data_IF_313013439750
#
_entry.id   IF_313013439750
#
_cell.length_a   1.000
_cell.length_b   1.000
_cell.length_c   1.000
_cell.angle_alpha   90.00
_cell.angle_beta   90.00
_cell.angle_gamma   90.00
#
_symmetry.space_group_name_H-M   'P 1'
#
loop_
_entity.id
_entity.type
_entity.pdbx_description
1 polymer ?
#
# COMPACT_ATOMS: atom_id res chain seq x y z
N UNK A 1 8.46 37.20 -32.21
CA UNK A 1 7.81 36.11 -32.46
C UNK A 1 8.59 34.79 -32.28
N UNK A 2 8.45 33.77 -31.34
CA UNK A 2 9.59 32.86 -31.59
C UNK A 2 8.90 31.32 -32.68
N UNK A 3 9.65 31.66 -33.76
CA UNK A 3 9.62 30.86 -34.76
C UNK A 3 10.32 30.13 -34.90
N UNK A 4 10.78 29.25 -33.81
CA UNK A 4 11.09 28.31 -33.57
C UNK A 4 10.75 27.10 -33.90
N UNK A 5 11.15 25.95 -34.96
CA UNK A 5 10.52 24.97 -35.09
C UNK A 5 9.75 23.96 -33.86
N UNK A 6 8.72 23.44 -33.42
CA UNK A 6 8.86 22.30 -32.48
C UNK A 6 9.91 21.38 -32.42
N UNK A 7 10.19 21.21 -30.52
CA UNK A 7 11.20 20.39 -30.88
C UNK A 7 10.86 19.24 -31.03
N UNK A 8 9.32 18.71 -30.63
CA UNK A 8 8.89 17.36 -31.76
C UNK A 8 7.69 17.62 -31.79
N UNK A 9 6.99 17.80 -32.92
CA UNK A 9 5.63 18.42 -33.98
C UNK A 9 4.67 17.27 -33.53
N UNK A 10 5.30 15.99 -32.97
CA UNK A 10 3.96 15.18 -32.26
C UNK A 10 3.41 15.64 -30.61
N UNK A 11 4.87 16.04 -29.99
CA UNK A 11 4.73 16.25 -28.57
C UNK A 11 4.75 17.96 -28.19
N UNK A 12 3.70 18.70 -28.45
CA UNK A 12 4.16 19.82 -28.34
C UNK A 12 4.11 20.68 -26.81
N UNK A 13 4.13 19.78 -25.77
CA UNK A 13 4.82 20.13 -24.38
C UNK A 13 5.76 19.76 -24.14
N UNK A 14 6.64 19.14 -25.50
CA UNK A 14 8.69 19.35 -24.84
C UNK A 14 9.04 20.65 -25.03
N UNK A 15 8.80 21.55 -24.83
CA UNK A 15 9.51 22.77 -24.37
C UNK A 15 10.85 23.32 -24.47
N UNK A 16 11.44 21.90 -24.59
CA UNK A 16 12.95 22.03 -23.63
C UNK A 16 13.63 20.63 -24.81
N UNK A 17 14.81 20.86 -24.93
CA UNK A 17 15.55 20.00 -25.94
C UNK A 17 16.34 18.82 -24.68
N UNK A 18 15.83 19.23 -23.51
CA UNK A 18 16.23 18.15 -22.35
C UNK A 18 14.97 17.12 -21.52
N UNK A 19 13.74 17.55 -22.18
CA UNK A 19 12.62 17.13 -22.34
C UNK A 19 12.48 16.03 -23.03
N UNK A 20 13.13 15.42 -24.15
CA UNK A 20 13.31 14.80 -24.93
C UNK A 20 13.42 13.39 -24.50
N UNK A 21 12.25 12.47 -24.78
CA UNK A 21 12.01 10.99 -24.07
C UNK A 21 13.65 10.44 -24.19
N UNK A 22 14.01 10.46 -25.60
CA UNK A 22 14.92 9.45 -26.16
C UNK A 22 16.45 9.61 -25.36
N UNK A 23 16.83 11.32 -24.65
CA UNK A 23 17.61 11.23 -23.69
C UNK A 23 17.91 11.01 -22.08
N UNK A 24 16.83 10.55 -22.06
CA UNK A 24 16.77 10.01 -20.65
C UNK A 24 17.36 8.62 -20.40
N UNK A 25 18.84 9.40 -19.40
CA UNK A 25 19.15 7.68 -18.63
C UNK A 25 18.48 7.14 -17.59
N UNK A 26 18.16 6.02 -17.72
CA UNK A 26 17.56 5.85 -16.52
C UNK A 26 18.17 5.22 -15.24
N UNK A 27 20.05 5.36 -15.16
CA UNK A 27 20.61 4.13 -14.46
C UNK A 27 20.67 5.68 -13.54
N UNK A 28 21.32 6.83 -14.58
CA UNK A 28 21.86 8.35 -13.61
C UNK A 28 20.25 8.57 -12.60
N UNK A 29 19.36 8.64 -13.67
CA UNK A 29 18.21 9.37 -12.89
C UNK A 29 17.65 8.62 -11.67
N UNK A 30 17.67 6.97 -11.50
CA UNK A 30 17.41 6.64 -10.08
C UNK A 30 18.76 6.67 -9.38
N UNK A 31 20.25 6.44 -9.82
CA UNK A 31 21.37 6.25 -8.49
C UNK A 31 21.99 7.46 -8.58
N UNK A 32 22.03 8.49 -9.32
CA UNK A 32 23.04 9.49 -9.48
C UNK A 32 22.14 10.78 -8.52
N UNK A 33 22.24 11.36 -7.35
CA UNK A 33 21.48 12.37 -6.68
C UNK A 33 22.42 13.61 -7.64
N UNK A 34 23.20 13.81 -8.04
CA UNK A 34 23.89 15.28 -8.10
C UNK A 34 23.56 15.82 -9.70
N UNK A 35 23.01 14.86 -10.54
CA UNK A 35 23.01 15.87 -11.80
C UNK A 35 21.34 16.33 -11.59
N UNK A 36 20.89 16.51 -12.89
CA UNK A 36 19.45 16.89 -13.28
C UNK A 36 18.51 16.48 -13.53
N UNK A 37 17.42 16.39 -13.29
CA UNK A 37 16.47 15.92 -14.32
C UNK A 37 14.96 16.90 -14.95
N UNK A 38 14.77 17.13 -16.01
CA UNK A 38 13.53 17.86 -16.76
C UNK A 38 12.43 17.53 -16.12
N UNK A 39 11.12 17.64 -16.62
CA UNK A 39 9.81 17.84 -15.78
C UNK A 39 9.70 16.16 -16.40
N UNK A 40 9.60 16.15 -17.92
CA UNK A 40 9.03 15.10 -18.69
C UNK A 40 10.08 13.66 -18.60
N UNK A 41 11.13 13.62 -17.63
CA UNK A 41 12.15 12.72 -17.15
C UNK A 41 11.82 12.04 -16.00
N UNK A 42 11.59 13.02 -15.12
CA UNK A 42 10.85 12.99 -13.35
C UNK A 42 9.36 12.56 -13.57
N UNK A 43 8.36 12.93 -14.42
CA UNK A 43 7.25 12.27 -14.54
C UNK A 43 7.35 10.49 -14.80
N UNK A 44 8.21 10.61 -15.68
CA UNK A 44 8.94 9.55 -16.27
C UNK A 44 9.28 8.28 -15.24
N UNK A 45 10.07 8.70 -15.10
CA UNK A 45 10.89 7.86 -13.51
C UNK A 45 10.01 7.84 -12.18
N UNK A 46 9.37 8.62 -12.11
CA UNK A 46 8.52 8.49 -11.07
C UNK A 46 6.95 7.34 -11.08
N UNK A 47 6.43 7.77 -12.72
CA UNK A 47 5.74 6.46 -13.26
C UNK A 47 5.82 5.29 -13.29
N UNK A 48 7.34 4.80 -13.30
CA UNK A 48 7.79 3.72 -13.48
C UNK A 48 8.26 3.12 -12.21
N UNK A 49 8.34 3.54 -11.02
CA UNK A 49 8.40 3.57 -9.66
C UNK A 49 7.15 2.42 -9.16
N UNK A 50 5.97 3.54 -9.58
CA UNK A 50 4.98 3.63 -9.28
C UNK A 50 4.22 2.17 -9.85
N UNK A 51 4.20 1.94 -11.15
CA UNK A 51 4.21 0.89 -11.70
C UNK A 51 4.75 -0.42 -11.46
N UNK A 52 6.32 -0.73 -11.11
CA UNK A 52 6.79 -1.78 -10.36
C UNK A 52 6.43 -2.25 -8.72
N UNK A 53 5.55 -0.84 -8.24
CA UNK A 53 4.84 -1.43 -6.49
C UNK A 53 3.66 -2.29 -7.18
N UNK A 54 3.17 -1.46 -8.01
CA UNK A 54 1.50 -1.76 -8.67
C UNK A 54 1.66 -3.08 -9.75
N UNK A 55 2.66 -3.34 -10.55
CA UNK A 55 2.79 -4.91 -10.96
C UNK A 55 3.37 -5.95 -10.08
N UNK A 56 4.27 -5.31 -9.15
CA UNK A 56 4.95 -6.77 -7.99
C UNK A 56 3.45 -7.15 -7.41
N UNK A 57 2.17 -6.25 -6.88
CA UNK A 57 0.87 -6.56 -6.36
C UNK A 57 0.12 -7.55 -7.55
N UNK A 58 -0.59 -6.98 -8.30
CA UNK A 58 -1.10 -7.30 -9.06
C UNK A 58 -0.53 -8.58 -10.05
N UNK A 59 0.99 -9.04 -10.16
CA UNK A 59 1.64 -10.27 -10.72
C UNK A 59 1.47 -11.72 -9.57
N UNK A 60 1.86 -11.03 -8.50
CA UNK A 60 1.60 -11.91 -7.22
C UNK A 60 0.18 -12.46 -6.76
N UNK A 61 -0.37 -11.41 -6.63
CA UNK A 61 -2.30 -11.75 -6.54
C UNK A 61 -2.54 -12.90 -7.59
N UNK A 62 -2.21 -12.19 -8.75
CA UNK A 62 -2.71 -12.95 -10.02
C UNK A 62 -2.06 -15.00 -9.94
N UNK A 63 -1.13 -14.50 -9.59
CA UNK A 63 -0.30 -15.52 -9.69
C UNK A 63 -1.12 -16.57 -8.39
N UNK A 64 -1.02 -16.35 -7.33
CA UNK A 64 -1.85 -16.95 -5.93
C UNK A 64 -2.86 -17.34 -6.12
N UNK A 65 -3.58 -16.49 -7.01
CA UNK A 65 -4.96 -16.71 -7.38
C UNK A 65 -5.27 -18.10 -8.82
N UNK A 66 -4.32 -17.88 -9.35
CA UNK A 66 -4.51 -18.80 -10.59
C UNK A 66 -3.71 -20.11 -9.89
N UNK A 67 -2.67 -20.38 -8.90
CA UNK A 67 -2.49 -20.95 -7.78
C UNK A 67 -3.68 -21.71 -7.12
N UNK A 68 -4.50 -20.85 -6.55
CA UNK A 68 -5.46 -21.51 -5.85
C UNK A 68 -6.40 -22.02 -6.62
N UNK A 69 -7.03 -21.49 -7.84
CA UNK A 69 -7.85 -21.93 -9.07
C UNK A 69 -7.32 -23.76 -10.05
N UNK A 70 -6.12 -23.61 -10.16
CA UNK A 70 -5.33 -25.07 -10.18
C UNK A 70 -5.22 -26.12 -9.29
N UNK A 71 -5.77 -25.57 -7.92
CA UNK A 71 -6.30 -26.73 -6.57
C UNK A 71 -4.94 -26.76 -5.89
N UNK A 72 -4.01 -26.07 -5.78
CA UNK A 72 -2.41 -25.71 -5.67
C UNK A 72 -3.23 -26.24 -3.70
N UNK A 73 -2.24 -27.21 -2.75
CA UNK A 73 -2.91 -27.37 -1.67
C UNK A 73 -2.34 -26.24 -0.73
N UNK A 74 -1.33 -25.79 -1.20
CA UNK A 74 -0.74 -24.45 -0.45
C UNK A 74 -0.28 -23.33 -1.46
N UNK A 75 -0.89 -22.63 -2.14
CA UNK A 75 -0.68 -21.54 -2.99
C UNK A 75 0.57 -20.54 -2.06
N UNK A 76 0.17 -20.15 -0.91
CA UNK A 76 1.51 -19.06 -0.32
C UNK A 76 2.52 -19.27 -0.56
N UNK A 77 3.09 -20.87 -0.58
CA UNK A 77 4.06 -21.50 -0.28
C UNK A 77 5.43 -20.94 -2.13
N UNK A 78 4.44 -20.74 -2.47
CA UNK A 78 4.96 -19.81 -3.84
C UNK A 78 5.14 -18.01 -4.13
N UNK A 79 4.24 -17.30 -3.37
CA UNK A 79 4.64 -16.20 -3.13
C UNK A 79 5.68 -15.72 -2.80
N UNK A 80 5.96 -14.25 -2.99
CA UNK A 80 7.10 -13.98 -2.71
C UNK A 80 7.27 -13.01 -1.30
N UNK A 81 8.07 -14.02 -0.02
CA UNK A 81 8.33 -13.41 1.52
C UNK A 81 7.65 -12.52 1.85
N UNK A 82 7.16 -12.50 2.98
CA UNK A 82 6.48 -11.18 3.28
C UNK A 82 7.55 -9.93 3.41
N UNK A 83 8.38 -9.99 3.28
CA UNK A 83 10.05 -9.10 3.22
C UNK A 83 10.01 -8.16 2.38
N UNK A 84 9.58 -8.87 1.12
CA UNK A 84 10.00 -8.60 -0.61
C UNK A 84 9.51 -7.41 -0.98
N UNK A 85 7.86 -7.26 -0.12
CA UNK A 85 6.99 -5.53 -0.45
C UNK A 85 7.81 -4.93 -0.17
N UNK A 86 7.90 -4.83 1.78
CA UNK A 86 8.60 -4.24 2.21
C UNK A 86 9.46 -3.56 1.53
N UNK A 87 10.71 -4.46 1.26
CA UNK A 87 11.96 -4.47 0.40
C UNK A 87 11.93 -2.96 -0.78
N UNK A 88 11.11 -3.71 -1.28
CA UNK A 88 11.13 -3.28 -2.90
C UNK A 88 10.34 -1.51 -2.48
N UNK A 89 9.17 -1.47 -1.38
CA UNK A 89 8.91 0.05 -1.15
C UNK A 89 9.81 0.62 -0.48
N UNK A 90 10.94 0.66 -0.05
CA UNK A 90 12.09 0.96 0.89
C UNK A 90 13.50 1.56 -0.42
N UNK A 91 13.60 0.62 -1.45
CA UNK A 91 14.13 0.49 -2.78
C UNK A 91 13.62 1.92 -3.48
N UNK A 92 12.72 1.08 -3.70
CA UNK A 92 11.82 2.52 -4.78
C UNK A 92 11.48 4.06 -4.03
N UNK A 93 11.46 3.86 -2.79
CA UNK A 93 11.35 4.84 -2.08
C UNK A 93 12.92 5.83 -1.96
N UNK A 94 14.17 5.35 -2.01
CA UNK A 94 14.90 5.58 -2.11
C UNK A 94 15.34 5.82 -3.88
N UNK A 95 15.13 5.70 -4.62
CA UNK A 95 15.57 6.02 -6.27
C UNK A 95 14.29 7.20 -6.02
N UNK A 96 13.20 7.01 -5.75
CA UNK A 96 12.45 8.41 -5.72
C UNK A 96 13.00 9.54 -5.29
N UNK A 97 13.47 9.50 -3.60
CA UNK A 97 14.18 10.83 -3.56
C UNK A 97 15.32 11.32 -4.43
N UNK A 98 15.98 10.08 -5.13
CA UNK A 98 17.09 11.24 -6.36
C UNK A 98 16.43 11.24 -7.18
N UNK A 99 15.39 10.65 -7.65
CA UNK A 99 14.66 11.71 -8.79
C UNK A 99 14.40 13.36 -8.26
N UNK A 100 13.91 13.32 -6.62
CA UNK A 100 13.01 14.27 -6.62
C UNK A 100 14.32 15.40 -5.82
N UNK A 101 15.26 14.48 -5.56
CA UNK A 101 17.05 15.92 -5.39
C UNK A 101 16.96 16.47 -6.79
N UNK A 102 17.61 15.29 -7.74
CA UNK A 102 18.10 16.00 -9.17
C UNK A 102 16.95 17.00 -9.71
N UNK A 103 15.53 16.87 -9.69
CA UNK A 103 14.45 17.75 -10.23
C UNK A 103 14.28 19.08 -9.43
N UNK A 104 14.57 18.96 -8.29
CA UNK A 104 14.18 20.29 -7.12
C UNK A 104 15.56 20.98 -7.50
N UNK A 105 16.82 20.35 -7.89
CA UNK A 105 18.16 21.01 -8.40
C UNK A 105 17.90 21.53 -9.75
N UNK A 106 17.54 20.96 -10.67
CA UNK A 106 17.02 21.31 -11.93
C UNK A 106 16.01 23.23 -11.91
N UNK A 107 15.20 22.68 -10.71
CA UNK A 107 14.39 23.69 -10.92
C UNK A 107 14.72 25.03 -9.99
N UNK A 108 16.46 24.80 -9.52
CA UNK A 108 16.87 26.19 -8.30
C UNK A 108 15.87 25.85 -7.40
N UNK A 109 15.56 24.96 -6.40
CA UNK A 109 15.34 24.38 -5.04
C UNK A 109 15.88 23.57 -4.73
N UNK A 110 15.58 24.35 -3.01
CA UNK A 110 16.23 23.39 -2.36
C UNK A 110 16.09 21.96 -2.16
N UNK A 111 16.98 21.29 -2.50
CA UNK A 111 17.00 19.55 -2.91
C UNK A 111 16.52 18.48 -1.09
N UNK A 112 16.65 19.50 0.07
CA UNK A 112 16.04 19.40 1.46
C UNK A 112 14.91 18.57 1.26
N UNK A 113 13.70 19.17 0.43
CA UNK A 113 12.77 19.03 -0.03
C UNK A 113 12.21 17.52 -0.29
N UNK A 114 13.38 16.99 -0.84
CA UNK A 114 13.32 15.49 -1.66
C UNK A 114 13.27 14.68 0.16
N UNK A 115 13.66 14.78 0.89
CA UNK A 115 13.10 14.16 2.30
C UNK A 115 11.80 13.89 2.54
N UNK A 116 10.81 14.76 2.24
CA UNK A 116 9.47 14.20 2.30
C UNK A 116 8.69 13.04 1.68
N UNK A 117 9.85 12.84 0.60
CA UNK A 117 9.60 11.66 0.18
C UNK A 117 9.72 9.81 0.86
N UNK A 118 10.84 10.79 2.05
CA UNK A 118 10.67 9.57 2.88
C UNK A 118 9.55 9.00 4.55
N UNK A 119 8.54 10.27 4.34
CA UNK A 119 7.81 10.55 5.56
C UNK A 119 6.75 9.00 5.58
N UNK A 120 6.45 8.74 4.50
CA UNK A 120 5.33 7.24 4.05
C UNK A 120 6.14 6.07 4.81
N UNK A 121 7.56 5.95 4.69
CA UNK A 121 8.57 4.75 5.00
C UNK A 121 8.52 4.98 6.69
N UNK A 122 8.31 5.86 7.21
CA UNK A 122 8.42 6.62 8.86
C UNK A 122 7.48 6.20 9.43
N UNK A 123 6.40 6.66 9.12
CA UNK A 123 5.12 6.40 9.40
C UNK A 123 4.89 4.71 9.31
N UNK A 124 5.21 3.97 8.51
CA UNK A 124 5.25 2.73 7.91
C UNK A 124 6.24 2.46 9.02
N UNK A 125 7.45 2.57 9.43
CA UNK A 125 7.92 2.48 10.53
C UNK A 125 7.45 1.99 11.45
N UNK A 126 7.09 2.96 11.82
CA UNK A 126 6.57 3.52 13.57
C UNK A 126 5.02 2.66 13.75
N UNK A 127 3.97 2.62 12.37
CA UNK A 127 2.98 1.81 12.34
C UNK A 127 3.75 0.16 12.96
N UNK A 128 4.62 -0.56 12.00
CA UNK A 128 5.37 -1.78 12.42
C UNK A 128 5.55 -1.53 13.67
N UNK A 129 6.25 -1.03 14.12
CA UNK A 129 6.82 -0.93 16.12
C UNK A 129 5.79 -1.08 16.87
N UNK A 130 4.68 -0.17 16.60
CA UNK A 130 3.38 -0.23 17.34
C UNK A 130 2.82 -1.88 17.25
N UNK A 131 2.32 -2.21 16.09
CA UNK A 131 1.65 -3.04 15.75
C UNK A 131 2.35 -5.09 15.95
N UNK A 132 3.63 -4.29 16.03
CA UNK A 132 4.81 -5.74 16.64
C UNK A 132 4.46 -5.86 17.73
N UNK A 133 5.08 -4.78 18.62
CA UNK A 133 4.65 -4.40 20.38
C UNK A 133 3.46 -5.37 20.53
N UNK A 134 2.45 -4.84 19.78
CA UNK A 134 0.95 -4.99 20.24
C UNK A 134 0.97 -6.88 20.39
N UNK A 135 0.75 -6.89 19.00
CA UNK A 135 1.31 -8.66 18.16
C UNK A 135 1.61 -9.69 19.22
N UNK A 136 2.51 -9.01 19.80
CA UNK A 136 3.60 -9.60 20.80
C UNK A 136 3.33 -10.40 21.94
N UNK A 137 2.40 -9.17 22.81
CA UNK A 137 1.29 -9.20 24.09
C UNK A 137 -0.09 -10.12 23.83
N UNK A 138 -0.44 -9.80 22.51
CA UNK A 138 -1.59 -10.47 21.68
C UNK A 138 -1.40 -12.02 22.01
N UNK A 139 0.14 -12.44 21.15
CA UNK A 139 0.35 -14.05 20.60
C UNK A 139 -0.02 -14.56 22.21
N UNK A 140 0.43 -14.00 23.77
CA UNK A 140 0.04 -15.12 24.56
C UNK A 140 -1.28 -15.68 25.40
N UNK A 141 -2.13 -14.79 25.16
CA UNK A 141 -3.56 -14.85 25.44
C UNK A 141 -4.12 -15.94 24.38
N UNK A 142 -3.99 -15.87 22.91
CA UNK A 142 -4.09 -16.29 21.42
C UNK A 142 -3.40 -17.87 21.82
N UNK A 143 -2.67 -17.81 22.01
CA UNK A 143 -1.89 -19.16 22.76
C UNK A 143 -2.73 -20.08 24.03
N UNK A 144 -3.22 -19.12 24.95
CA UNK A 144 -3.70 -19.70 25.99
C UNK A 144 -5.39 -20.29 25.81
N UNK A 145 -5.51 -19.13 24.85
CA UNK A 145 -6.97 -19.77 24.69
C UNK A 145 -6.43 -21.14 23.31
N UNK A 146 -5.68 -20.91 22.71
CA UNK A 146 -5.78 -22.25 21.99
C UNK A 146 -5.73 -23.54 22.54
N UNK A 147 -4.47 -23.55 23.68
CA UNK A 147 -4.32 -24.73 24.34
C UNK A 147 -5.78 -25.01 25.50
N UNK A 148 -6.47 -23.67 25.86
CA UNK A 148 -7.96 -23.68 26.41
C UNK A 148 -8.79 -24.81 25.41
N UNK A 149 -8.75 -24.09 24.09
CA UNK A 149 -9.51 -25.17 23.38
C UNK A 149 -8.99 -26.28 22.74
N UNK A 150 -7.75 -27.02 23.37
CA UNK A 150 -7.18 -28.15 23.18
C UNK A 150 -7.20 -29.00 24.37
N UNK A 151 -7.36 -28.50 25.28
CA UNK A 151 -7.63 -29.24 26.45
C UNK A 151 -8.89 -30.32 26.57
N UNK A 152 -8.41 -31.72 26.62
CA UNK A 152 -9.88 -32.41 26.65
C UNK A 152 -10.94 -32.20 27.82
N UNK A 153 -11.93 -31.40 27.18
CA UNK A 153 -13.48 -31.54 28.14
C UNK A 153 -13.39 -32.45 29.08
N UNK A 154 -12.98 -32.34 29.96
CA UNK A 154 -13.42 -33.01 31.24
C UNK A 154 -14.87 -33.20 31.55
N UNK A 155 -15.32 -33.95 30.42
CA UNK A 155 -17.30 -34.30 30.66
C UNK A 155 -17.51 -35.75 29.24
N UNK A 156 -16.66 -35.71 28.43
CA UNK A 156 -16.92 -36.87 27.62
C UNK A 156 -16.77 -37.91 27.43
N UNK A 157 -16.46 -37.89 29.17
CA UNK A 157 -15.98 -39.51 29.37
C UNK A 157 -16.92 -40.01 30.22
N UNK A 158 -18.12 -39.60 30.16
CA UNK A 158 -19.31 -40.84 30.94
C UNK A 158 -20.42 -40.41 29.76
N UNK A 159 -21.15 -41.15 28.86
CA UNK A 159 -22.04 -41.05 28.30
C UNK A 159 -22.56 -42.78 27.82
N UNK A 160 -22.93 -43.41 28.87
CA UNK A 160 -23.46 -44.69 28.94
C UNK A 160 -24.57 -44.71 27.99
N UNK A 161 -25.16 -46.33 27.62
CA UNK A 161 -26.38 -46.41 26.81
C UNK A 161 -27.48 -46.31 27.67
N UNK A 162 -27.93 -45.34 28.06
CA UNK A 162 -29.81 -45.34 28.09
C UNK A 162 -30.62 -43.85 28.23
N UNK A 163 -31.06 -43.75 27.01
CA UNK A 163 -32.27 -42.89 27.28
C UNK A 163 -33.11 -42.73 25.29
N UNK A 164 -34.06 -43.71 24.64
CA UNK A 164 -34.62 -43.48 23.92
C UNK A 164 -35.76 -44.17 23.88
N UNK A 165 -37.05 -42.94 24.79
CA UNK A 165 -38.31 -43.59 25.05
C UNK A 165 -38.73 -42.23 25.18
N UNK A 166 -40.07 -41.51 24.59
CA UNK A 166 -41.10 -40.96 24.61
C UNK A 166 -40.79 -39.43 23.58
N UNK A 167 -41.43 -39.25 22.72
CA UNK A 167 -42.47 -39.09 22.29
C UNK A 167 -43.99 -38.44 23.12
N UNK A 168 -44.40 -37.63 22.51
CA UNK A 168 -45.56 -37.03 23.00
C UNK A 168 -46.03 -35.40 23.03
N UNK A 169 -45.71 -34.58 21.77
CA UNK A 169 -46.92 -33.77 21.08
C UNK A 169 -47.87 -32.59 21.92
N UNK A 170 -48.16 -31.39 21.25
CA UNK A 170 -49.21 -30.21 21.01
C UNK A 170 -49.47 -30.03 22.43
N UNK A 171 -49.94 -28.53 22.39
CA UNK A 171 -50.65 -27.57 21.99
C UNK A 171 -50.89 -26.21 22.01
N UNK A 172 -51.16 -24.95 22.29
CA UNK A 172 -51.56 -24.33 20.70
C UNK A 172 -52.18 -23.13 21.13
N UNK A 173 -52.28 -21.88 20.66
CA UNK A 173 -52.87 -20.63 20.51
C UNK A 173 -52.18 -19.91 21.97
N UNK A 174 -51.81 -18.64 21.80
CA UNK A 174 -52.83 -17.32 20.72
C UNK A 174 -52.33 -15.76 21.33
N UNK A 175 -52.62 -14.39 20.76
CA UNK A 175 -52.71 -13.82 19.60
C UNK A 175 -52.77 -12.67 19.04
N UNK A 176 -52.44 -12.62 18.18
CA UNK A 176 -52.21 -11.00 17.51
C UNK A 176 -51.62 -9.76 18.39
N UNK A 177 -50.63 -8.88 17.44
CA UNK A 177 -50.64 -7.65 17.10
C UNK A 177 -48.98 -7.31 16.53
N UNK A 178 -48.74 -6.22 15.68
CA UNK A 178 -47.96 -5.74 14.61
C UNK A 178 -47.12 -4.63 15.53
N UNK A 179 -46.19 -4.07 15.09
CA UNK A 179 -45.38 -2.71 15.13
C UNK A 179 -44.15 -3.29 14.17
N UNK A 180 -43.50 -1.87 13.90
CA UNK A 180 -42.64 -2.29 12.50
C UNK A 180 -41.13 -1.73 12.71
N UNK A 181 -40.22 -3.26 12.62
CA UNK A 181 -39.02 -3.00 11.87
C UNK A 181 -37.51 -2.26 13.09
N UNK A 182 -36.31 -2.71 12.81
CA UNK A 182 -35.84 -3.05 12.02
C UNK A 182 -34.45 -3.82 12.03
N UNK A 183 -34.14 -4.77 10.76
CA UNK A 183 -32.84 -5.26 10.90
C UNK A 183 -31.81 -5.57 11.52
N UNK A 184 -31.44 -6.65 12.64
CA UNK A 184 -29.51 -6.11 13.36
C UNK A 184 -29.37 -7.44 12.38
N UNK A 185 -29.15 -6.81 11.02
CA UNK A 185 -27.97 -7.69 9.92
C UNK A 185 -26.50 -7.35 10.12
N UNK A 186 -26.63 -6.60 11.44
CA UNK A 186 -24.50 -5.78 11.78
C UNK A 186 -23.99 -6.74 12.46
N UNK A 187 -24.29 -7.62 13.28
CA UNK A 187 -23.62 -8.54 14.15
C UNK A 187 -22.83 -9.66 13.34
N UNK A 188 -23.78 -10.41 12.43
CA UNK A 188 -22.99 -11.47 11.68
C UNK A 188 -21.76 -11.46 10.57
N UNK A 189 -21.12 -10.32 10.02
CA UNK A 189 -20.26 -10.11 9.26
C UNK A 189 -18.91 -9.40 10.49
N UNK A 190 -19.47 -9.03 12.01
CA UNK A 190 -18.30 -8.92 12.72
C UNK A 190 -18.19 -10.54 13.26
N UNK A 191 -18.99 -11.38 13.13
CA UNK A 191 -18.49 -13.00 13.69
C UNK A 191 -17.95 -13.78 12.81
N UNK A 192 -18.54 -13.46 11.53
CA UNK A 192 -17.96 -14.81 10.48
C UNK A 192 -16.65 -13.96 10.24
N UNK A 193 -16.34 -12.96 10.46
CA UNK A 193 -14.34 -11.94 10.58
C UNK A 193 -13.75 -12.73 11.25
N UNK A 194 -14.28 -12.49 12.81
CA UNK A 194 -13.69 -12.99 13.85
C UNK A 194 -13.37 -14.85 13.87
N UNK A 195 -14.44 -15.06 13.62
CA UNK A 195 -14.46 -16.62 13.22
C UNK A 195 -13.66 -17.42 12.43
N UNK A 196 -14.04 -16.55 11.13
CA UNK A 196 -12.47 -16.92 10.35
C UNK A 196 -10.66 -16.62 10.72
N UNK A 197 -10.38 -15.40 11.50
CA UNK A 197 -9.29 -15.67 12.33
C UNK A 197 -8.88 -16.34 13.74
N UNK A 198 -9.71 -16.83 14.57
CA UNK A 198 -10.26 -18.16 15.27
C UNK A 198 -9.67 -19.15 14.85
N UNK A 199 -9.89 -19.72 13.95
CA UNK A 199 -9.55 -20.97 13.20
C UNK A 199 -7.94 -20.96 12.76
N UNK A 200 -7.62 -20.06 12.61
CA UNK A 200 -6.55 -19.51 11.98
C UNK A 200 -5.15 -20.11 12.59
N UNK A 201 -5.22 -19.70 13.81
CA UNK A 201 -3.91 -19.48 14.91
C UNK A 201 -3.41 -20.56 15.54
N UNK A 202 -2.34 -21.12 14.84
CA UNK A 202 -1.73 -21.92 15.47
C UNK A 202 -0.18 -22.03 15.72
N UNK A 203 -0.31 -21.68 17.10
CA UNK A 203 1.07 -21.70 17.78
C UNK A 203 1.79 -22.29 17.55
N UNK A 204 2.20 -23.76 17.34
CA UNK A 204 2.68 -24.86 16.58
C UNK A 204 2.99 -24.08 14.88
N UNK A 205 2.56 -23.71 14.91
CA UNK A 205 3.10 -23.09 13.07
C UNK A 205 3.86 -21.90 13.22
N UNK A 206 3.36 -20.63 13.75
CA UNK A 206 2.99 -19.55 13.70
C UNK A 206 4.32 -19.18 15.11
N UNK A 207 5.73 -18.53 14.99
CA UNK A 207 5.94 -18.01 15.96
C UNK A 207 5.46 -16.90 16.75
N UNK A 208 6.14 -16.58 17.95
CA UNK A 208 5.74 -15.29 18.54
C UNK A 208 6.12 -14.08 17.89
N UNK A 209 7.70 -14.38 16.82
CA UNK A 209 8.15 -12.76 16.22
C UNK A 209 7.83 -13.14 15.18
N UNK A 210 6.71 -13.99 14.11
CA UNK A 210 6.11 -13.90 13.21
C UNK A 210 4.66 -13.64 13.29
N UNK A 211 4.26 -13.90 14.10
CA UNK A 211 2.98 -13.11 14.70
C UNK A 211 2.93 -11.76 15.04
N UNK A 212 4.00 -11.27 15.90
CA UNK A 212 4.26 -9.58 15.65
C UNK A 212 4.45 -8.84 14.86
N UNK A 213 5.32 -9.86 13.49
CA UNK A 213 5.85 -9.31 12.40
C UNK A 213 4.56 -8.26 11.87
N UNK A 214 3.81 -10.05 11.77
CA UNK A 214 2.51 -10.08 10.68
C UNK A 214 1.25 -8.45 11.47
N UNK A 215 1.10 -8.63 13.09
CA UNK A 215 0.47 -7.75 13.30
C UNK A 215 1.13 -6.32 13.28
N UNK A 216 2.67 -6.24 13.42
CA UNK A 216 3.19 -4.75 12.39
C UNK A 216 2.89 -4.92 11.08
N UNK A 217 3.28 -5.53 10.12
CA UNK A 217 2.76 -5.29 8.76
C UNK A 217 1.38 -4.69 8.72
N UNK A 218 0.10 -5.43 9.41
CA UNK A 218 -1.19 -4.98 9.44
C UNK A 218 -0.91 -3.25 9.69
N UNK A 219 -0.60 -3.19 10.98
CA UNK A 219 -0.95 -1.56 11.24
C UNK A 219 0.11 -0.93 10.45
N UNK A 220 0.47 -1.12 10.28
CA UNK A 220 1.98 -0.26 9.27
C UNK A 220 1.30 0.17 7.68
N UNK A 221 0.37 -0.39 7.38
CA UNK A 221 -0.22 -0.43 6.23
C UNK A 221 -0.87 0.77 5.53
N UNK A 222 -2.11 1.46 6.60
CA UNK A 222 -2.31 2.45 7.00
C UNK A 222 -2.03 3.84 6.70
N UNK A 223 -1.04 3.91 7.94
CA UNK A 223 -0.33 5.19 8.08
C UNK A 223 0.52 4.96 6.70
N UNK A 224 1.29 3.85 6.24
CA UNK A 224 2.72 4.54 5.10
C UNK A 224 1.18 4.58 4.42
N UNK A 225 0.40 4.01 3.88
CA UNK A 225 -0.67 4.61 2.39
C UNK A 225 -1.30 6.05 2.57
N UNK A 226 -1.63 6.50 3.48
CA UNK A 226 -1.92 8.22 3.86
C UNK A 226 -1.34 8.85 3.61
N UNK A 227 0.40 8.21 4.49
CA UNK A 227 1.36 9.21 3.91
C UNK A 227 2.08 9.12 2.62
N UNK A 228 2.04 7.95 1.92
CA UNK A 228 1.69 7.77 0.47
C UNK A 228 0.96 8.54 -0.56
N UNK A 229 -0.37 8.56 0.09
CA UNK A 229 -1.14 9.51 -0.87
C UNK A 229 -0.76 11.24 -0.46
N UNK A 230 -0.32 11.62 0.17
CA UNK A 230 0.19 13.25 0.71
C UNK A 230 1.56 13.02 -0.09
N UNK A 231 2.39 12.02 -0.40
CA UNK A 231 3.32 12.57 -0.97
C UNK A 231 3.29 12.29 -2.74
N UNK A 232 2.79 11.70 -3.01
CA UNK A 232 2.09 11.45 -4.31
C UNK A 232 1.52 12.43 -4.83
N UNK A 233 0.47 13.19 -3.66
CA UNK A 233 -0.08 14.85 -4.49
C UNK A 233 0.54 15.64 -4.30
N UNK A 234 1.95 15.62 -3.63
CA UNK A 234 2.69 16.83 -3.56
C UNK A 234 3.14 16.75 -4.88
N UNK A 235 4.05 15.50 -5.14
CA UNK A 235 4.97 15.14 -6.14
C UNK A 235 4.10 15.29 -7.18
N UNK A 236 3.21 15.09 -7.79
CA UNK A 236 2.30 15.55 -9.16
C UNK A 236 1.88 16.76 -9.06
N UNK A 237 1.14 17.25 -7.85
CA UNK A 237 0.72 18.81 -8.38
C UNK A 237 1.82 20.12 -7.78
N UNK A 238 2.73 19.75 -7.23
CA UNK A 238 3.77 20.42 -6.86
C UNK A 238 5.23 20.19 -8.07
N UNK A 239 5.82 19.08 -7.59
CA UNK A 239 7.62 18.82 -7.60
C UNK A 239 7.13 18.65 -9.54
N UNK A 240 6.41 17.69 -9.55
CA UNK A 240 6.23 17.67 -11.60
C UNK A 240 5.67 19.12 -12.12
N UNK A 241 5.16 19.99 -11.88
CA UNK A 241 4.75 21.14 -12.06
C UNK A 241 5.98 22.44 -12.29
N UNK A 242 6.45 21.98 -11.14
CA UNK A 242 8.22 22.86 -11.34
C UNK A 242 8.36 23.50 -12.81
N UNK A 243 9.00 24.58 -12.74
CA UNK A 243 9.46 25.09 -14.47
C UNK A 243 10.59 24.60 -14.35
N UNK A 244 11.64 23.95 -15.23
CA UNK A 244 13.01 23.87 -15.84
C UNK A 244 13.81 25.14 -15.85
N UNK A 245 14.68 24.82 -15.23
CA UNK A 245 16.11 26.31 -14.92
C UNK A 245 15.54 27.18 -14.07
N UNK A 246 14.56 26.76 -12.88
CA UNK A 246 14.01 27.35 -12.04
C UNK A 246 13.06 28.95 -12.59
N UNK A 247 13.73 29.41 -13.77
CA UNK A 247 12.98 30.74 -14.20
C UNK A 247 11.38 30.54 -14.07
N UNK A 248 10.50 31.09 -13.41
CA UNK A 248 9.10 31.26 -13.26
C UNK A 248 8.17 31.22 -14.55
N UNK A 249 7.34 30.60 -14.36
CA UNK A 249 6.32 30.91 -15.20
C UNK A 249 6.12 32.03 -15.91
N UNK A 250 5.63 32.99 -15.17
CA UNK A 250 5.53 34.21 -15.02
C UNK A 250 6.46 35.34 -15.91
N UNK A 251 7.69 34.82 -15.78
CA UNK A 251 9.08 35.50 -16.05
C UNK A 251 9.09 35.24 -17.63
N UNK A 252 8.99 34.20 -18.33
CA UNK A 252 8.91 33.42 -19.74
C UNK A 252 7.45 34.35 -20.36
N UNK A 253 6.41 34.87 -19.53
CA UNK A 253 5.73 35.86 -19.88
C UNK A 253 6.01 37.26 -20.03
N UNK A 254 7.07 37.44 -19.07
CA UNK A 254 7.22 38.90 -19.15
C UNK A 254 8.39 39.34 -20.10
N UNK A 255 9.75 38.03 -20.68
CA UNK A 255 10.39 37.98 -21.52
C UNK A 255 9.64 38.03 -22.93
N UNK A 256 7.74 38.09 -22.82
CA UNK A 256 7.67 38.01 -24.31
C UNK A 256 7.36 39.44 -24.99
N UNK A 257 7.56 40.53 -24.68
CA UNK A 257 7.02 41.75 -24.91
C UNK A 257 7.46 42.80 -24.22
N UNK A 258 7.20 44.04 -24.54
CA UNK A 258 7.26 44.59 -25.93
C UNK A 258 8.23 44.83 -26.69
N UNK A 259 8.51 45.04 -28.21
CA UNK A 259 9.10 45.44 -28.74
C UNK A 259 9.09 46.95 -29.31
N UNK A 260 9.71 48.05 -29.20
CA UNK A 260 9.27 49.11 -29.39
C UNK A 260 8.92 49.25 -31.13
N UNK A 261 8.53 50.00 -31.38
CA UNK A 261 8.17 50.30 -33.12
C UNK A 261 9.30 51.76 -33.41
N UNK A 262 10.33 51.06 -33.93
CA UNK A 262 11.10 51.97 -34.96
C UNK A 262 11.33 51.47 -36.30
#
# INVERSE_FOLDING_TARGET
>A
MRNAEPIDPKHPWIDDPSDLPARMNWVESFFDPTGQTSRVHFTRGWTALFFARLLFLVCTSAFVFIMMSAGAKDPQAFAPPPWAFPALVVMTAIMSSVLHVRRLSNAQRSPLWATLVMIPILLGAAGFMVGAAQGAGEYETKRAEWQARQAPTAGDGLRDDRASAGQGNTAENGETADDEAPEDSSKEEGEKRERGERERFDPTQTSQREYAAQAGLRFASLPWAIGSLFVMLWSLLWVGRLPNGGGSIRSRFEEAGPYEAG
#
